data_IF_243539997374
#
_entry.id   IF_243539997374
#
_cell.length_a   1.000
_cell.length_b   1.000
_cell.length_c   1.000
_cell.angle_alpha   90.00
_cell.angle_beta   90.00
_cell.angle_gamma   90.00
#
_symmetry.space_group_name_H-M   'P 1'
#
loop_
_entity.id
_entity.type
_entity.pdbx_description
1 polymer ?
#
# COMPACT_ATOMS: atom_id res chain seq x y z
N UNK A 1 -13.26 -4.86 -10.80
CA UNK A 1 -14.86 -4.49 -10.87
C UNK A 1 -14.92 -3.44 -10.92
N UNK A 2 -15.34 -2.02 -11.43
CA UNK A 2 -15.31 -0.90 -11.48
C UNK A 2 -16.80 -0.72 -10.25
N UNK A 3 -16.25 0.59 -9.51
CA UNK A 3 -17.71 1.18 -8.70
C UNK A 3 -18.52 1.15 -9.09
N UNK A 4 -19.06 1.67 -10.67
CA UNK A 4 -19.93 2.27 -10.62
C UNK A 4 -20.77 1.18 -11.40
N UNK A 5 -20.09 -0.41 -11.86
CA UNK A 5 -20.63 -1.30 -12.07
C UNK A 5 -20.78 -2.22 -10.97
N UNK A 6 -21.54 -2.26 -9.41
CA UNK A 6 -21.35 -2.92 -8.64
C UNK A 6 -22.70 -2.74 -8.55
N UNK A 7 -23.42 -3.90 -8.30
CA UNK A 7 -24.80 -4.27 -7.77
C UNK A 7 -25.12 -3.31 -6.79
N UNK A 8 -24.20 -3.12 -5.53
CA UNK A 8 -24.30 -1.96 -4.39
C UNK A 8 -24.62 -0.90 -4.67
N UNK A 9 -23.95 -0.01 -5.91
CA UNK A 9 -23.79 0.92 -6.36
C UNK A 9 -25.14 1.88 -6.51
N UNK A 10 -25.37 2.92 -6.17
CA UNK A 10 -27.20 3.75 -6.56
C UNK A 10 -26.06 4.62 -7.60
N UNK A 11 -26.94 4.42 -8.94
CA UNK A 11 -26.49 5.09 -9.89
C UNK A 11 -26.98 6.24 -9.90
N UNK A 12 -27.99 6.76 -9.44
CA UNK A 12 -29.42 7.57 -9.09
C UNK A 12 -28.57 8.65 -8.10
N UNK A 13 -27.52 8.66 -7.07
CA UNK A 13 -27.23 9.41 -5.79
C UNK A 13 -26.05 9.41 -5.75
N UNK A 14 -25.60 8.48 -7.23
CA UNK A 14 -23.74 8.10 -7.37
C UNK A 14 -23.10 7.83 -5.80
N UNK A 15 -23.78 7.14 -4.97
CA UNK A 15 -23.36 6.13 -3.85
C UNK A 15 -22.92 5.05 -4.29
N UNK A 16 -22.15 4.62 -2.88
CA UNK A 16 -22.23 2.91 -2.26
C UNK A 16 -23.60 3.26 -1.11
N UNK A 17 -24.46 2.02 -1.79
CA UNK A 17 -25.32 1.55 -0.71
C UNK A 17 -24.71 1.27 0.51
N UNK A 18 -23.94 0.45 0.71
CA UNK A 18 -23.14 0.30 1.96
C UNK A 18 -21.76 1.05 3.02
N UNK A 19 -22.03 2.50 2.23
CA UNK A 19 -21.07 3.76 2.77
C UNK A 19 -19.92 3.34 2.46
N UNK A 20 -19.31 2.39 1.62
CA UNK A 20 -17.92 2.13 1.58
C UNK A 20 -17.50 3.43 0.11
N UNK A 21 -16.83 3.64 0.58
CA UNK A 21 -15.57 4.55 -0.04
C UNK A 21 -15.00 4.06 -1.23
N UNK A 22 -14.72 4.45 -2.34
CA UNK A 22 -14.00 3.93 -3.53
C UNK A 22 -12.81 4.97 -4.01
N UNK A 23 -11.86 5.24 -3.41
CA UNK A 23 -10.55 6.36 -3.19
C UNK A 23 -10.35 6.34 -5.20
N UNK A 24 -9.69 7.05 -6.13
CA UNK A 24 -9.29 6.85 -7.13
C UNK A 24 -8.15 7.09 -7.21
N UNK A 25 -6.91 7.43 -6.04
CA UNK A 25 -5.56 7.03 -6.01
C UNK A 25 -5.23 6.57 -4.58
N UNK A 26 -3.67 6.17 -4.47
CA UNK A 26 -3.53 5.51 -3.26
C UNK A 26 -3.29 6.78 -2.14
N UNK A 27 -3.03 7.85 -2.48
CA UNK A 27 -2.98 8.89 -1.94
C UNK A 27 -4.45 8.85 -0.78
N UNK A 28 -5.66 8.72 -1.66
CA UNK A 28 -6.85 9.03 -1.09
C UNK A 28 -7.23 7.96 -0.23
N UNK A 29 -6.38 7.10 -0.95
CA UNK A 29 -6.92 5.89 0.05
C UNK A 29 -6.24 5.84 1.69
N UNK A 30 -5.10 6.77 1.73
CA UNK A 30 -3.84 6.66 2.78
C UNK A 30 -4.93 7.64 3.71
N UNK A 31 -5.22 8.71 3.20
CA UNK A 31 -6.09 9.90 3.65
C UNK A 31 -7.50 9.71 4.36
N UNK A 32 -8.42 8.50 3.31
CA UNK A 32 -9.70 7.82 3.83
C UNK A 32 -9.49 6.91 5.24
N UNK A 33 -8.36 6.25 4.94
CA UNK A 33 -7.95 5.44 5.93
C UNK A 33 -7.18 5.67 7.10
N UNK A 34 -6.82 7.44 7.54
CA UNK A 34 -6.66 7.69 8.80
C UNK A 34 -7.57 8.55 8.97
N UNK A 35 -8.18 9.09 8.39
CA UNK A 35 -10.36 9.96 9.06
C UNK A 35 -10.79 8.79 9.32
N UNK A 36 -11.29 7.83 8.11
CA UNK A 36 -12.58 6.77 8.32
C UNK A 36 -12.28 5.48 8.73
N UNK A 37 -10.83 5.04 8.61
CA UNK A 37 -10.53 3.68 9.03
C UNK A 37 -10.26 2.69 7.67
N UNK A 38 -9.46 1.66 7.63
CA UNK A 38 -9.47 1.09 6.36
C UNK A 38 -10.51 0.09 6.19
N UNK A 39 -11.44 -0.13 7.03
CA UNK A 39 -13.01 -0.58 6.95
C UNK A 39 -13.72 0.41 6.12
N UNK A 40 -13.80 1.57 5.81
CA UNK A 40 -14.63 2.17 5.10
C UNK A 40 -14.37 2.26 4.07
N UNK A 41 -13.41 1.58 2.95
CA UNK A 41 -12.99 1.56 1.68
C UNK A 41 -13.28 0.14 1.79
N UNK A 42 -13.80 0.14 0.38
CA UNK A 42 -14.46 -0.74 -0.21
C UNK A 42 -13.58 -2.33 -0.39
N UNK A 43 -13.96 -3.30 -0.25
CA UNK A 43 -13.56 -4.85 -0.28
C UNK A 43 -12.79 -4.83 -1.42
N UNK A 44 -13.33 -4.38 -2.56
CA UNK A 44 -13.04 -4.55 -3.71
C UNK A 44 -12.08 -3.37 -4.65
N UNK A 45 -11.68 -2.30 -3.77
CA UNK A 45 -10.56 -1.05 -3.98
C UNK A 45 -9.16 -1.99 -3.77
N UNK A 46 -8.47 -1.54 -5.01
CA UNK A 46 -6.76 -2.36 -5.51
C UNK A 46 -6.39 -1.86 -4.59
N UNK A 47 -6.40 -0.66 -3.57
CA UNK A 47 -5.69 0.20 -2.78
C UNK A 47 -5.71 -0.71 -1.11
N UNK A 48 -6.90 -1.03 -1.00
CA UNK A 48 -7.25 -1.85 0.17
C UNK A 48 -6.36 -2.78 1.11
N UNK A 49 -5.88 -3.75 0.36
CA UNK A 49 -4.76 -4.16 0.51
C UNK A 49 -3.69 -4.30 1.35
N UNK A 50 -2.92 -2.72 0.28
CA UNK A 50 -2.01 -1.82 0.44
C UNK A 50 -1.96 -1.78 1.85
N UNK A 51 -3.16 -0.50 1.69
CA UNK A 51 -3.57 0.50 3.59
C UNK A 51 -3.13 -0.54 4.54
N UNK A 52 -3.59 -1.67 4.73
CA UNK A 52 -4.10 -2.76 5.74
C UNK A 52 -2.21 -3.36 5.80
N UNK A 53 -1.80 -3.57 4.79
CA UNK A 53 -0.46 -3.70 5.16
C UNK A 53 0.54 -3.13 5.73
N UNK A 54 0.38 -1.54 4.93
CA UNK A 54 0.85 -0.78 6.27
C UNK A 54 0.73 -0.14 7.08
N UNK A 55 -0.98 -0.28 7.79
CA UNK A 55 -1.35 -0.86 9.12
C UNK A 55 -0.59 -1.69 9.60
N UNK A 56 -0.44 -2.71 9.56
CA UNK A 56 -0.39 -4.20 9.91
C UNK A 56 1.19 -4.01 10.48
N UNK A 57 2.11 -2.64 9.63
CA UNK A 57 3.70 -3.04 9.86
C UNK A 57 4.27 -3.96 8.98
N UNK A 58 3.41 -4.21 7.91
CA UNK A 58 4.10 -5.32 6.91
C UNK A 58 4.99 -4.77 5.89
N UNK A 59 4.72 -3.26 5.55
CA UNK A 59 5.75 -2.37 4.14
C UNK A 59 6.82 -2.47 5.77
N UNK A 60 7.30 -2.77 6.83
CA UNK A 60 8.86 -2.62 7.44
C UNK A 60 9.27 -4.08 7.05
N UNK A 61 9.01 -4.92 6.10
CA UNK A 61 10.14 -5.83 5.82
C UNK A 61 11.34 -4.91 5.39
N UNK A 62 12.29 -4.90 6.39
CA UNK A 62 13.61 -3.78 5.93
C UNK A 62 13.93 -5.06 4.37
N UNK A 63 13.78 -3.88 2.85
CA UNK A 63 15.22 -4.22 1.77
C UNK A 63 16.04 -5.44 2.63
N UNK A 64 15.82 -6.81 2.14
CA UNK A 64 17.00 -7.44 2.60
C UNK A 64 18.18 -7.04 2.96
N UNK A 65 19.46 -6.86 3.69
CA UNK A 65 20.43 -6.12 3.63
C UNK A 65 21.64 -6.65 2.17
N UNK A 66 21.58 -6.24 1.27
CA UNK A 66 22.55 -6.44 0.63
C UNK A 66 23.89 -6.74 1.21
N UNK A 67 24.28 -7.34 1.00
CA UNK A 67 25.42 -7.90 2.02
C UNK A 67 26.51 -7.02 0.92
N UNK A 68 27.12 -6.13 1.52
CA UNK A 68 27.98 -5.45 0.08
C UNK A 68 29.45 -6.48 0.80
N UNK A 69 29.82 -6.85 -0.19
CA UNK A 69 30.81 -7.86 0.21
C UNK A 69 31.78 -7.15 0.05
N UNK A 70 32.83 -6.91 1.61
CA UNK A 70 33.48 -6.12 1.52
C UNK A 70 34.65 -6.43 0.88
N UNK A 71 34.63 -4.90 0.08
CA UNK A 71 36.14 -4.96 -1.14
C UNK A 71 36.89 -5.27 -0.75
N UNK A 72 37.60 -6.12 -0.67
CA UNK A 72 39.16 -6.62 0.04
C UNK A 72 40.13 -5.63 -0.42
N UNK A 73 40.11 -4.54 -0.01
CA UNK A 73 41.51 -3.31 -0.23
C UNK A 73 42.22 -3.77 0.70
N UNK A 74 42.98 -4.61 1.27
CA UNK A 74 44.53 -4.40 1.71
C UNK A 74 45.27 -5.46 1.49
N UNK A 75 46.31 -5.41 0.30
CA UNK A 75 47.91 -6.09 0.24
C UNK A 75 48.34 -4.66 -0.15
N UNK A 76 49.52 -4.42 0.84
CA UNK A 76 50.41 -3.89 0.88
C UNK A 76 51.09 -4.59 1.59
N UNK A 77 52.00 -5.31 1.40
CA UNK A 77 52.94 -6.63 1.32
C UNK A 77 53.41 -7.49 0.08
N UNK A 78 54.53 -7.17 -0.70
CA UNK A 78 55.98 -6.73 -0.60
C UNK A 78 56.55 -6.13 -1.90
N UNK A 79 57.42 -4.99 -1.61
CA UNK A 79 58.80 -4.71 -1.91
C UNK A 79 59.41 -4.70 -1.36
N UNK A 80 60.32 -5.88 -1.28
CA UNK A 80 61.94 -5.90 -1.00
C UNK A 80 62.28 -6.81 -2.09
#
# INVERSE_FOLDING_TARGET
MLCRDCHRYDAEEGVCRDGKLNPESFADAVEVAQVFGPRAICVFNDYRERVLDIRKGAAMRRPPERHVRPRRWWRNLELD
#
